data_IF_086583816697
#
_entry.id   IF_086583816697
#
_cell.length_a   1.000
_cell.length_b   1.000
_cell.length_c   1.000
_cell.angle_alpha   90.00
_cell.angle_beta   90.00
_cell.angle_gamma   90.00
#
_symmetry.space_group_name_H-M   'P 1'
#
loop_
_entity.id
_entity.type
_entity.pdbx_description
1 polymer ?
#
# COMPACT_ATOMS: atom_id res chain seq x y z
N UNK A 1 14.26 1.04 -9.68
CA UNK A 1 14.13 0.17 -8.72
C UNK A 1 12.65 0.23 -7.44
N UNK A 2 11.98 -0.75 -7.18
CA UNK A 2 10.93 -0.36 -6.39
C UNK A 2 11.20 -0.20 -4.51
N UNK A 3 10.62 0.92 -4.37
CA UNK A 3 10.86 1.11 -2.85
C UNK A 3 9.34 0.58 -2.29
N UNK A 4 9.17 -0.08 -1.41
CA UNK A 4 7.95 -0.43 -0.79
C UNK A 4 7.97 0.24 0.79
N UNK A 5 6.80 1.14 1.10
CA UNK A 5 6.76 1.36 2.47
C UNK A 5 5.48 1.08 3.46
N UNK A 6 5.13 1.06 4.16
CA UNK A 6 4.20 0.43 4.72
C UNK A 6 3.33 2.01 4.90
N UNK A 7 1.97 1.13 4.52
CA UNK A 7 0.94 3.07 4.62
C UNK A 7 0.76 3.35 5.65
N UNK A 8 0.60 4.57 5.92
CA UNK A 8 0.58 5.20 7.42
C UNK A 8 -1.07 5.27 7.43
N UNK A 9 -1.99 5.35 6.32
CA UNK A 9 -3.52 6.01 6.15
C UNK A 9 -4.40 4.85 6.14
N UNK A 10 -4.15 3.78 5.86
CA UNK A 10 -4.93 2.74 5.34
C UNK A 10 -5.21 1.74 6.67
N UNK A 11 -6.41 2.13 7.15
CA UNK A 11 -6.77 1.44 8.85
C UNK A 11 -7.33 -0.39 8.40
N UNK A 12 -7.50 -0.45 9.12
CA UNK A 12 -7.93 -2.20 9.28
C UNK A 12 -6.66 -3.43 8.20
N UNK A 13 -7.71 -3.96 7.82
CA UNK A 13 -6.97 -5.51 7.48
C UNK A 13 -7.32 -5.05 5.74
N UNK A 14 -6.06 -5.40 4.84
CA UNK A 14 -5.92 -5.15 3.53
C UNK A 14 -6.65 -6.50 3.26
N UNK A 15 -7.52 -6.02 2.35
CA UNK A 15 -8.54 -6.99 1.47
C UNK A 15 -8.49 -7.13 0.20
N UNK A 16 -8.26 -5.65 -0.71
CA UNK A 16 -8.27 -5.43 -1.73
C UNK A 16 -7.20 -4.77 -1.85
N UNK A 17 -6.36 -5.06 -2.97
CA UNK A 17 -4.73 -4.29 -3.17
C UNK A 17 -5.20 -2.64 -4.40
N UNK A 18 -6.54 -2.63 -4.62
CA UNK A 18 -6.73 -1.40 -5.30
C UNK A 18 -7.16 -0.49 -4.29
N UNK A 19 -7.36 -0.63 -2.80
CA UNK A 19 -7.78 0.05 -1.91
C UNK A 19 -6.75 0.40 -1.17
N UNK A 20 -5.93 -0.37 -1.24
CA UNK A 20 -4.34 -0.29 -0.51
C UNK A 20 -3.57 0.90 -1.64
N UNK A 21 -3.66 0.74 -3.08
CA UNK A 21 -2.98 1.65 -4.04
C UNK A 21 -3.74 3.08 -4.06
N UNK A 22 -4.85 2.78 -3.94
CA UNK A 22 -5.47 4.50 -3.83
C UNK A 22 -5.61 5.16 -2.77
N UNK A 23 -5.34 4.32 -1.48
CA UNK A 23 -4.66 5.03 -0.09
C UNK A 23 -3.27 5.66 -0.15
N UNK A 24 -2.57 4.44 -1.07
CA UNK A 24 -0.82 5.04 -1.24
C UNK A 24 -0.39 6.16 -2.16
N UNK A 25 -1.54 6.06 -3.10
CA UNK A 25 -1.88 7.42 -4.30
C UNK A 25 -2.07 8.64 -3.38
N UNK A 26 -2.49 8.85 -2.66
CA UNK A 26 -3.45 10.06 -1.89
C UNK A 26 -1.44 10.34 -0.34
N UNK A 27 -1.00 8.90 -0.33
CA UNK A 27 0.40 9.45 0.16
C UNK A 27 1.49 9.95 -0.61
N UNK A 28 1.81 9.78 -2.02
CA UNK A 28 2.37 10.43 -3.21
C UNK A 28 3.68 9.08 -3.66
N UNK A 29 2.46 7.47 -3.20
CA UNK A 29 3.36 6.80 -3.92
C UNK A 29 2.20 6.21 -5.22
N UNK A 30 3.00 5.21 -6.11
CA UNK A 30 2.47 5.04 -7.59
C UNK A 30 1.74 3.85 -7.53
N UNK A 31 1.90 3.03 -6.40
CA UNK A 31 1.09 2.18 -6.22
C UNK A 31 1.02 1.52 -4.51
N UNK A 32 0.10 0.57 -4.49
CA UNK A 32 -0.19 -0.22 -3.31
C UNK A 32 -0.17 -1.76 -3.35
N UNK A 33 -0.18 -2.67 -2.36
CA UNK A 33 -0.35 -4.04 -2.08
C UNK A 33 -0.81 -4.63 -1.12
N UNK A 34 -1.63 -5.38 -0.97
CA UNK A 34 -1.64 -6.09 0.74
C UNK A 34 -0.80 -7.44 0.62
N UNK A 35 0.40 -7.14 2.06
CA UNK A 35 0.89 -7.88 2.07
C UNK A 35 0.78 -8.54 3.33
N UNK A 36 1.07 -10.28 3.54
CA UNK A 36 0.71 -10.91 4.74
C UNK A 36 -0.14 -11.49 5.00
N UNK A 37 -0.26 -12.19 5.73
CA UNK A 37 -1.78 -13.05 6.53
C UNK A 37 -2.33 -11.76 7.48
N UNK A 38 -1.88 -11.05 7.88
CA UNK A 38 -2.77 -9.84 8.36
C UNK A 38 -2.85 -8.71 7.79
N UNK A 39 -2.88 -9.08 6.29
CA UNK A 39 -3.68 -8.10 5.42
C UNK A 39 -2.83 -6.44 5.47
N UNK A 40 -1.58 -6.46 5.39
CA UNK A 40 -1.03 -5.09 5.38
C UNK A 40 -0.54 -4.06 4.28
N UNK A 41 -1.16 -2.76 4.18
CA UNK A 41 -1.18 -2.37 2.66
C UNK A 41 0.13 -1.91 3.04
N UNK A 42 1.06 -2.01 2.25
CA UNK A 42 2.37 -1.61 1.68
C UNK A 42 2.35 -0.97 0.22
N UNK A 43 2.84 0.49 0.37
CA UNK A 43 2.76 1.25 -0.69
C UNK A 43 3.82 1.21 -1.74
N UNK A 44 3.85 1.15 -3.09
CA UNK A 44 4.79 1.13 -3.46
C UNK A 44 5.42 2.28 -4.74
N UNK A 45 6.21 2.58 -4.88
CA UNK A 45 6.98 3.50 -5.48
C UNK A 45 8.47 3.35 -6.71
N UNK A 46 8.25 3.78 -7.79
CA UNK A 46 9.91 3.96 -8.60
C UNK A 46 10.85 4.67 -7.66
N UNK A 47 11.76 4.32 -7.21
CA UNK A 47 13.51 4.95 -6.85
C UNK A 47 13.80 4.63 -8.07
#
# INVERSE_FOLDING_TARGET
RECQSQSHRYKGACVHDTNCASVCQTEGFSGGKCVGFRGRCFCTKHC
#
